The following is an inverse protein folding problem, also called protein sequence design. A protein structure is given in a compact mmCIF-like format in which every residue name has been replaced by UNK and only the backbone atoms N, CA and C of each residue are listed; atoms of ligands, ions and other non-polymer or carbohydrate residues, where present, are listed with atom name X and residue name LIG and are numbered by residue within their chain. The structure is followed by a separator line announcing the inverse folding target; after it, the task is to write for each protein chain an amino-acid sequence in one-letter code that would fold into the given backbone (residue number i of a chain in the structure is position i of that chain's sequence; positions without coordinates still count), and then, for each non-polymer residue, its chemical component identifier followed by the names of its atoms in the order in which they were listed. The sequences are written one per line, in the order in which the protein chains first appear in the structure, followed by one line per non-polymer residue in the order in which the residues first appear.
data_IF_368511200383
#
_entry.id   IF_368511200383
#
_cell.length_a   1.000
_cell.length_b   1.000
_cell.length_c   1.000
_cell.angle_alpha   90.00
_cell.angle_beta   90.00
_cell.angle_gamma   90.00
#
_symmetry.space_group_name_H-M   'P 1'
#
loop_
_entity.id
_entity.type
_entity.pdbx_description
1 polymer ?
#
# COMPACT_ATOMS: atom_id res chain seq x y z
N UNK A 1 -21.73 0.27 -26.02
CA UNK A 1 -21.81 -0.29 -24.68
C UNK A 1 -20.63 -1.72 -24.67
N UNK A 2 -20.35 -1.72 -23.71
CA UNK A 2 -18.83 -2.64 -24.15
C UNK A 2 -18.89 -3.89 -23.45
N UNK A 3 -18.49 -5.34 -23.97
CA UNK A 3 -18.42 -6.27 -23.10
C UNK A 3 -17.40 -6.29 -21.75
N UNK A 4 -17.64 -6.77 -20.45
CA UNK A 4 -16.63 -6.52 -19.56
C UNK A 4 -16.23 -8.01 -19.16
N UNK A 5 -17.47 -8.86 -19.30
CA UNK A 5 -17.41 -10.50 -19.07
C UNK A 5 -18.36 -11.37 -20.07
N UNK A 6 -18.07 -12.36 -20.02
CA UNK A 6 -19.39 -13.52 -20.59
C UNK A 6 -18.95 -14.50 -20.21
N UNK A 7 -20.21 -15.17 -19.93
CA UNK A 7 -20.09 -16.31 -19.10
C UNK A 7 -21.74 -17.80 -19.50
N UNK A 8 -20.47 -18.56 -20.10
CA UNK A 8 -22.28 -19.65 -20.32
C UNK A 8 -21.97 -20.21 -19.55
N UNK A 9 -23.46 -20.10 -18.43
CA UNK A 9 -24.16 -21.47 -18.18
C UNK A 9 -23.84 -22.82 -18.07
N UNK A 10 -23.52 -23.51 -17.48
CA UNK A 10 -23.11 -24.99 -17.69
C UNK A 10 -24.18 -25.85 -17.65
N UNK A 11 -24.17 -26.91 -18.38
CA UNK A 11 -25.46 -27.52 -19.12
C UNK A 11 -26.21 -28.37 -18.28
N UNK A 12 -25.25 -28.25 -17.24
CA UNK A 12 -25.66 -29.28 -15.44
C UNK A 12 -25.81 -28.36 -14.64
N UNK A 13 -25.83 -26.90 -14.55
CA UNK A 13 -25.77 -25.91 -13.74
C UNK A 13 -27.73 -25.99 -12.97
N UNK A 14 -27.54 -26.53 -11.79
CA UNK A 14 -29.14 -26.33 -10.96
C UNK A 14 -29.34 -24.57 -11.18
N UNK A 15 -30.71 -24.16 -11.09
CA UNK A 15 -31.56 -22.80 -11.34
C UNK A 15 -30.90 -22.03 -9.78
N UNK A 16 -29.89 -21.07 -9.94
CA UNK A 16 -29.43 -20.05 -8.88
C UNK A 16 -29.68 -19.14 -9.63
N UNK A 17 -30.14 -17.81 -8.40
CA UNK A 17 -29.81 -16.16 -8.48
C UNK A 17 -28.80 -16.08 -8.86
N UNK A 18 -28.68 -15.24 -10.28
CA UNK A 18 -27.63 -14.51 -11.35
C UNK A 18 -27.05 -13.96 -10.45
N UNK A 19 -26.96 -13.26 -9.38
CA UNK A 19 -26.35 -12.20 -8.38
C UNK A 19 -25.53 -12.99 -7.72
N UNK A 20 -25.80 -13.95 -7.51
CA UNK A 20 -24.60 -15.44 -6.53
C UNK A 20 -24.20 -15.96 -7.63
N UNK A 21 -24.41 -16.27 -8.63
CA UNK A 21 -23.86 -17.15 -9.47
C UNK A 21 -22.50 -16.20 -10.31
N UNK A 22 -23.09 -14.91 -10.50
CA UNK A 22 -21.59 -13.78 -10.94
C UNK A 22 -21.01 -13.88 -9.78
N UNK A 23 -21.42 -13.44 -8.49
CA UNK A 23 -20.59 -13.50 -7.24
C UNK A 23 -19.13 -14.91 -7.30
N UNK A 24 -19.81 -15.95 -7.37
CA UNK A 24 -18.93 -17.95 -7.74
C UNK A 24 -17.86 -17.14 -8.62
N UNK A 25 -18.21 -16.71 -10.18
CA UNK A 25 -17.60 -16.87 -10.87
C UNK A 25 -16.53 -15.55 -11.87
N UNK A 26 -16.96 -14.36 -11.01
CA UNK A 26 -15.99 -13.42 -11.32
C UNK A 26 -15.33 -13.00 -10.23
N UNK A 27 -13.76 -13.38 -9.77
CA UNK A 27 -12.99 -13.31 -8.80
C UNK A 27 -12.71 -11.53 -8.49
N UNK A 28 -12.62 -10.84 -9.59
CA UNK A 28 -12.18 -9.14 -9.29
C UNK A 28 -13.14 -8.15 -9.17
N UNK A 29 -14.57 -8.71 -8.77
CA UNK A 29 -15.59 -8.14 -9.09
C UNK A 29 -16.82 -7.98 -7.77
N UNK A 30 -16.56 -7.01 -6.87
CA UNK A 30 -16.82 -6.97 -5.56
C UNK A 30 -18.70 -6.91 -5.68
N UNK A 31 -18.62 -7.68 -4.54
CA UNK A 31 -20.75 -8.17 -4.49
C UNK A 31 -21.98 -6.41 -4.95
N UNK A 32 -21.35 -5.79 -4.13
CA UNK A 32 -21.70 -4.16 -4.60
C UNK A 32 -21.49 -3.29 -6.09
N UNK A 33 -20.64 -3.80 -6.61
CA UNK A 33 -20.32 -3.50 -8.17
C UNK A 33 -21.54 -4.63 -8.77
N UNK A 34 -21.62 -5.48 -8.39
CA UNK A 34 -22.32 -6.37 -9.47
C UNK A 34 -24.44 -6.07 -8.82
N UNK A 35 -24.54 -5.42 -7.90
CA UNK A 35 -26.03 -5.17 -7.46
C UNK A 35 -25.74 -4.18 -7.96
N UNK A 36 -24.57 -2.94 -8.11
CA UNK A 36 -24.78 -1.57 -9.05
C UNK A 36 -24.95 -1.61 -10.19
N UNK A 37 -24.37 -3.04 -11.01
CA UNK A 37 -24.70 -3.30 -12.50
C UNK A 37 -25.98 -3.51 -12.54
N UNK A 38 -26.77 -4.76 -12.27
CA UNK A 38 -27.75 -5.31 -12.22
C UNK A 38 -28.95 -3.47 -11.95
N UNK A 39 -29.03 -2.85 -11.07
CA UNK A 39 -29.40 -1.77 -10.97
C UNK A 39 -29.86 -0.72 -12.14
N UNK A 40 -28.37 -0.38 -12.90
CA UNK A 40 -28.08 0.34 -14.25
C UNK A 40 -28.00 -0.68 -15.29
N UNK A 41 -28.98 -1.52 -15.19
CA UNK A 41 -29.09 -2.57 -16.89
C UNK A 41 -28.07 -3.09 -17.30
N UNK A 42 -26.78 -3.36 -16.67
CA UNK A 42 -25.60 -3.74 -17.46
C UNK A 42 -25.36 -4.92 -17.36
N UNK A 43 -25.78 -5.54 -16.73
CA UNK A 43 -26.45 -7.32 -16.70
C UNK A 43 -27.25 -7.85 -17.85
N UNK A 44 -27.04 -8.48 -18.50
CA UNK A 44 -27.54 -9.28 -19.42
C UNK A 44 -27.74 -10.78 -20.22
N UNK A 45 -28.77 -11.40 -19.84
CA UNK A 45 -28.65 -12.50 -20.71
C UNK A 45 -29.27 -12.45 -21.67
N UNK A 46 -27.89 -13.21 -23.28
CA UNK A 46 -28.25 -12.55 -24.42
C UNK A 46 -28.09 -11.24 -24.42
N UNK A 47 -28.81 -10.77 -24.73
CA UNK A 47 -29.02 -8.91 -25.17
C UNK A 47 -30.07 -8.27 -24.39
N UNK A 48 -30.82 -9.12 -23.79
CA UNK A 48 -31.89 -8.69 -22.67
C UNK A 48 -31.43 -8.46 -21.36
N UNK A 49 -32.00 -7.39 -20.84
CA UNK A 49 -31.37 -6.77 -19.51
C UNK A 49 -32.16 -7.81 -18.47
N UNK A 50 -31.57 -8.27 -17.70
CA UNK A 50 -32.22 -9.02 -15.99
C UNK A 50 -31.95 -8.05 -15.03
N UNK A 51 -32.76 -8.69 -13.69
CA UNK A 51 -33.08 -8.39 -12.29
C UNK A 51 -32.03 -9.48 -11.91
N UNK A 52 -31.27 -8.70 -10.45
CA UNK A 52 -30.49 -9.38 -9.75
C UNK A 52 -31.00 -11.12 -9.20
N UNK A 53 -32.38 -10.98 -8.96
CA UNK A 53 -33.38 -12.53 -8.69
C UNK A 53 -33.44 -13.30 -10.41
N UNK A 54 -33.20 -13.10 -10.95
CA UNK A 54 -33.08 -13.49 -12.14
C UNK A 54 -32.41 -15.43 -11.66
N UNK A 55 -33.17 -16.55 -12.39
CA UNK A 55 -32.51 -17.76 -12.07
C UNK A 55 -31.61 -18.36 -13.41
N UNK A 56 -30.69 -18.67 -13.44
CA UNK A 56 -30.09 -18.74 -13.86
C UNK A 56 -30.21 -20.30 -14.88
N UNK A 57 -30.23 -20.13 -16.07
CA UNK A 57 -30.74 -21.52 -16.54
C UNK A 57 -29.19 -22.22 -17.63
N UNK A 58 -29.18 -23.99 -18.05
CA UNK A 58 -28.23 -24.12 -18.44
C UNK A 58 -28.20 -23.21 -19.57
N UNK A 59 -27.22 -23.38 -20.66
CA UNK A 59 -27.08 -22.63 -21.79
C UNK A 59 -27.37 -20.89 -21.89
N UNK A 60 -27.73 -20.57 -20.94
CA UNK A 60 -27.75 -18.78 -21.02
C UNK A 60 -26.78 -18.56 -20.86
N UNK A 61 -26.21 -17.46 -21.99
CA UNK A 61 -24.94 -16.61 -22.08
C UNK A 61 -25.21 -15.33 -21.43
N UNK A 62 -24.82 -14.73 -19.78
CA UNK A 62 -24.76 -13.87 -19.20
C UNK A 62 -23.66 -12.79 -19.49
N UNK A 63 -23.68 -11.41 -19.63
CA UNK A 63 -23.21 -10.81 -20.36
C UNK A 63 -23.18 -9.30 -19.47
N UNK A 64 -21.92 -8.91 -18.93
CA UNK A 64 -21.55 -7.73 -18.34
C UNK A 64 -21.26 -6.75 -19.28
N UNK A 65 -22.19 -5.75 -19.79
CA UNK A 65 -21.74 -4.63 -20.50
C UNK A 65 -21.80 -3.08 -19.80
N UNK A 66 -21.02 -2.47 -20.03
CA UNK A 66 -20.86 -1.19 -19.35
C UNK A 66 -20.56 0.16 -20.80
N UNK A 67 -21.18 0.87 -20.51
CA UNK A 67 -21.00 2.06 -21.22
C UNK A 67 -19.72 2.71 -22.08
N UNK A 68 -18.65 2.35 -21.28
CA UNK A 68 -16.81 2.41 -21.13
C UNK A 68 -16.41 1.52 -20.93
N UNK A 69 -15.59 1.26 -21.86
CA UNK A 69 -14.71 -0.15 -21.89
C UNK A 69 -14.07 -0.75 -20.53
N UNK A 70 -13.97 -1.87 -20.19
CA UNK A 70 -13.49 -2.30 -18.92
C UNK A 70 -12.44 -1.88 -19.70
N UNK A 71 -11.60 -0.75 -18.32
CA UNK A 71 -10.32 -0.19 -18.23
C UNK A 71 -9.75 -1.36 -17.55
N UNK A 72 -8.85 -2.35 -18.57
CA UNK A 72 -7.97 -2.89 -17.74
C UNK A 72 -6.87 -1.89 -16.90
N UNK A 73 -6.13 -2.77 -16.68
CA UNK A 73 -5.52 -1.90 -15.71
C UNK A 73 -4.21 -1.78 -16.93
N UNK A 74 -4.87 -1.22 -18.10
CA UNK A 74 -3.41 -0.77 -19.13
C UNK A 74 -2.64 0.20 -18.18
N UNK A 75 -1.42 -0.88 -17.48
CA UNK A 75 -0.42 0.17 -17.74
C UNK A 75 0.38 0.73 -18.68
N UNK A 76 0.19 2.06 -18.82
CA UNK A 76 1.02 3.06 -20.01
C UNK A 76 1.63 3.00 -19.34
N UNK A 77 3.58 2.58 -19.94
CA UNK A 77 4.70 3.14 -20.14
C UNK A 77 4.60 4.44 -19.78
N UNK A 78 5.31 5.32 -18.62
CA UNK A 78 5.94 6.30 -18.88
C UNK A 78 7.09 6.81 -18.64
N UNK A 79 7.67 7.64 -19.23
CA UNK A 79 9.28 8.48 -18.94
C UNK A 79 8.74 9.14 -17.43
N UNK A 80 9.14 8.63 -16.54
CA UNK A 80 9.20 9.09 -15.05
C UNK A 80 10.87 8.57 -14.28
N UNK A 81 11.40 9.74 -14.14
CA UNK A 81 12.54 9.13 -13.66
C UNK A 81 12.64 8.43 -12.03
N UNK A 82 13.27 7.02 -12.27
CA UNK A 82 13.58 6.00 -11.24
C UNK A 82 14.80 6.78 -10.51
N UNK A 83 14.73 6.49 -8.98
CA UNK A 83 15.93 6.18 -8.22
C UNK A 83 16.41 4.64 -7.98
N UNK A 84 17.03 4.41 -8.71
CA UNK A 84 17.13 2.49 -8.84
C UNK A 84 18.84 2.99 -8.09
N UNK A 85 18.63 2.05 -6.75
CA UNK A 85 19.72 1.36 -5.88
C UNK A 85 20.40 0.52 -6.68
N UNK A 86 19.78 -0.42 -7.17
CA UNK A 86 20.92 -1.57 -7.79
C UNK A 86 19.62 -2.44 -8.91
N UNK A 87 20.35 -2.94 -9.49
CA UNK A 87 19.47 -3.73 -11.01
C UNK A 87 20.29 -4.76 -11.37
N UNK A 88 19.75 -5.75 -11.81
CA UNK A 88 20.66 -6.46 -12.55
C UNK A 88 19.86 -7.57 -13.04
N UNK A 89 19.90 -8.84 -13.77
CA UNK A 89 18.65 -9.14 -14.57
C UNK A 89 17.57 -10.13 -14.24
N UNK A 90 17.76 -9.82 -12.74
CA UNK A 90 16.43 -10.76 -11.94
C UNK A 90 16.05 -9.85 -10.59
N UNK A 91 16.55 -9.02 -10.19
CA UNK A 91 15.93 -8.11 -9.40
C UNK A 91 16.53 -6.14 -9.93
N UNK A 92 15.38 -5.59 -9.33
CA UNK A 92 15.77 -3.86 -9.41
C UNK A 92 15.07 -3.77 -8.03
N UNK A 93 16.32 -2.83 -6.87
CA UNK A 93 15.62 -2.55 -6.10
C UNK A 93 15.62 -0.37 -6.23
N UNK A 94 14.46 -0.35 -6.32
CA UNK A 94 14.41 0.99 -6.50
C UNK A 94 14.05 2.05 -4.99
N UNK A 95 14.67 3.29 -4.92
CA UNK A 95 14.04 4.15 -3.79
C UNK A 95 13.02 5.35 -4.43
N UNK A 96 11.64 4.40 -3.81
CA UNK A 96 10.00 5.19 -4.26
C UNK A 96 10.44 6.44 -3.62
N UNK A 97 9.96 7.88 -4.49
CA UNK A 97 9.91 9.07 -3.39
C UNK A 97 8.54 9.06 -2.74
N UNK A 98 8.36 9.94 -1.99
CA UNK A 98 7.28 10.55 -1.49
C UNK A 98 5.88 10.95 -2.74
N UNK A 99 4.68 10.56 -2.58
CA UNK A 99 3.76 11.56 -3.06
C UNK A 99 3.34 10.22 -4.05
N UNK A 100 4.25 9.28 -4.85
CA UNK A 100 4.46 8.31 -6.06
C UNK A 100 3.71 7.72 -5.60
N UNK A 101 2.38 7.21 -6.15
CA UNK A 101 1.70 5.62 -5.81
C UNK A 101 2.16 4.36 -6.33
N UNK A 102 2.03 3.49 -6.06
CA UNK A 102 2.56 2.18 -6.44
C UNK A 102 2.48 1.39 -7.44
N UNK A 103 0.90 1.19 -7.29
CA UNK A 103 0.09 0.24 -8.53
C UNK A 103 -1.30 1.70 -8.68
N UNK A 104 -1.73 1.62 -10.11
CA UNK A 104 -2.66 2.17 -10.12
C UNK A 104 -4.39 1.74 -9.61
N UNK A 105 -4.60 2.91 -9.15
CA UNK A 105 -5.95 2.80 -8.75
C UNK A 105 -6.93 3.85 -8.43
N UNK A 106 -8.04 4.26 -7.94
CA UNK A 106 -8.79 4.72 -7.41
C UNK A 106 -8.42 6.36 -8.15
N UNK A 107 -8.76 7.15 -8.74
CA UNK A 107 -8.07 8.78 -8.52
C UNK A 107 -6.53 8.82 -8.86
N UNK A 108 -5.97 8.19 -9.32
CA UNK A 108 -4.34 7.24 -9.68
C UNK A 108 -4.06 6.35 -11.12
N UNK A 109 -4.45 6.34 -12.29
CA UNK A 109 -4.63 5.94 -13.03
C UNK A 109 -3.10 5.51 -13.63
N UNK A 110 -2.23 6.80 -13.36
CA UNK A 110 -1.09 6.93 -14.29
C UNK A 110 0.25 7.94 -13.18
N UNK A 111 1.15 7.77 -13.47
CA UNK A 111 2.42 8.55 -12.79
C UNK A 111 2.43 7.65 -11.78
N UNK A 112 2.53 6.52 -12.04
CA UNK A 112 2.97 5.43 -10.58
C UNK A 112 4.38 4.75 -10.92
N UNK A 113 4.55 3.99 -9.93
CA UNK A 113 5.62 3.31 -9.86
C UNK A 113 6.04 2.47 -11.14
N UNK A 114 4.39 1.82 -11.28
CA UNK A 114 4.39 0.59 -12.36
C UNK A 114 4.54 1.10 -13.84
N UNK A 115 4.34 2.51 -14.01
CA UNK A 115 3.92 3.08 -15.25
C UNK A 115 5.52 3.62 -15.35
N UNK A 116 6.59 4.16 -14.42
CA UNK A 116 7.67 4.08 -14.65
C UNK A 116 8.64 2.93 -15.11
N UNK A 117 8.41 1.20 -13.92
CA UNK A 117 8.84 0.68 -14.38
C UNK A 117 8.74 0.01 -15.78
N UNK A 118 7.84 0.01 -16.05
CA UNK A 118 6.80 -0.32 -17.46
C UNK A 118 8.06 0.37 -18.30
N UNK A 119 7.99 1.56 -18.08
CA UNK A 119 9.05 2.06 -19.66
C UNK A 119 10.54 1.60 -19.41
N UNK A 120 10.82 1.89 -18.01
CA UNK A 120 12.47 1.44 -17.83
C UNK A 120 12.63 -0.10 -18.35
N UNK A 121 11.87 -1.23 -18.15
CA UNK A 121 11.79 -2.13 -18.30
C UNK A 121 11.95 -2.64 -20.12
N UNK A 122 11.55 -1.71 -20.89
CA UNK A 122 10.91 -1.74 -22.11
C UNK A 122 9.36 -3.10 -22.36
N UNK A 123 8.24 -2.51 -21.23
CA UNK A 123 7.66 -3.50 -21.25
C UNK A 123 6.38 -3.15 -22.00
N UNK A 124 6.19 -4.06 -23.08
CA UNK A 124 4.95 -3.77 -23.64
C UNK A 124 3.64 -3.55 -23.98
N UNK A 125 2.88 -2.10 -24.32
CA UNK A 125 1.55 -2.14 -23.97
C UNK A 125 0.12 -3.32 -24.40
N UNK A 126 1.15 -4.33 -24.86
CA UNK A 126 -0.24 -5.84 -25.43
C UNK A 126 -0.53 -6.39 -24.22
N UNK A 127 -1.83 -6.20 -24.07
CA UNK A 127 -2.59 -6.43 -22.98
C UNK A 127 -2.38 -7.90 -22.67
N UNK A 128 -2.08 -8.74 -23.26
CA UNK A 128 -1.70 -10.15 -23.24
C UNK A 128 -0.34 -10.31 -22.23
N UNK A 129 0.36 -9.32 -22.63
CA UNK A 129 1.70 -8.82 -21.65
C UNK A 129 1.73 -8.29 -20.48
N UNK A 130 0.55 -7.85 -20.30
CA UNK A 130 0.57 -6.81 -18.96
C UNK A 130 -0.11 -7.67 -17.83
N UNK A 131 -0.79 -9.10 -18.13
CA UNK A 131 -1.40 -9.99 -16.68
C UNK A 131 -0.11 -10.70 -16.55
N UNK A 132 0.55 -10.84 -17.24
CA UNK A 132 1.80 -11.66 -16.84
C UNK A 132 2.46 -11.48 -16.24
N UNK A 133 2.93 -9.37 -16.36
CA UNK A 133 3.61 -8.77 -15.89
C UNK A 133 3.84 -7.91 -14.73
N UNK A 134 2.17 -7.68 -14.41
CA UNK A 134 1.75 -7.12 -13.01
C UNK A 134 2.20 -7.90 -12.10
N UNK A 135 2.75 -9.05 -11.81
CA UNK A 135 3.60 -9.24 -10.94
C UNK A 135 4.95 -9.03 -10.55
N UNK A 136 5.57 -8.30 -11.41
CA UNK A 136 6.93 -7.64 -10.88
C UNK A 136 6.99 -6.98 -9.58
N UNK A 137 6.04 -6.33 -8.88
CA UNK A 137 5.84 -5.73 -7.79
C UNK A 137 5.46 -6.60 -6.54
N UNK A 138 6.11 -7.20 -5.85
CA UNK A 138 5.96 -8.58 -5.07
C UNK A 138 5.76 -7.79 -3.43
N UNK A 139 5.75 -6.59 -3.23
CA UNK A 139 5.56 -5.85 -2.13
C UNK A 139 5.16 -4.18 -2.68
N UNK A 140 4.22 -3.65 -1.38
CA UNK A 140 4.17 -2.28 -1.88
C UNK A 140 4.31 -1.36 -0.45
N UNK A 141 4.43 -0.22 -0.58
CA UNK A 141 4.65 0.83 0.69
C UNK A 141 3.45 2.34 0.21
N UNK A 142 2.92 2.87 1.36
CA UNK A 142 1.74 3.86 0.93
C UNK A 142 2.78 5.25 0.04
N UNK A 143 1.72 5.93 -0.57
CA UNK A 143 1.77 6.69 -1.58
C UNK A 143 2.67 7.80 -0.85
N UNK A 144 2.71 7.83 0.09
CA UNK A 144 3.43 9.86 0.68
C UNK A 144 4.41 8.96 1.99
N UNK A 145 4.60 7.45 2.15
CA UNK A 145 6.02 6.61 2.14
C UNK A 145 7.17 6.35 1.21
N UNK A 146 8.17 7.07 1.38
CA UNK A 146 9.36 7.36 0.91
C UNK A 146 10.24 5.89 1.29
N UNK A 147 11.00 5.15 0.18
CA UNK A 147 12.17 4.63 0.64
C UNK A 147 12.16 2.96 -0.43
N UNK A 148 12.94 2.22 0.28
CA UNK A 148 12.74 0.96 -0.64
C UNK A 148 11.93 -0.15 -1.12
N UNK A 149 12.01 -0.30 -2.26
CA UNK A 149 11.04 -1.38 -2.73
C UNK A 149 12.35 -2.14 -3.68
N UNK A 150 11.89 -3.59 -3.56
CA UNK A 150 12.29 -4.53 -4.44
C UNK A 150 11.13 -5.21 -6.24
N UNK A 151 11.47 -4.81 -6.77
CA UNK A 151 11.22 -5.03 -7.79
C UNK A 151 11.45 -6.65 -8.75
N UNK A 152 10.32 -7.62 -9.21
CA UNK A 152 11.36 -8.77 -9.73
C UNK A 152 11.21 -8.20 -11.13
N UNK A 153 12.18 -8.98 -11.94
CA UNK A 153 12.30 -8.72 -13.39
C UNK A 153 12.02 -10.07 -14.55
N UNK A 154 11.54 -10.62 -13.95
CA UNK A 154 11.33 -12.07 -14.22
C UNK A 154 10.24 -13.17 -13.49
N UNK A 155 9.15 -13.72 -14.02
CA UNK A 155 8.45 -14.81 -13.26
C UNK A 155 9.35 -15.59 -12.59
N UNK A 156 10.10 -16.28 -12.28
CA UNK A 156 11.17 -17.14 -11.48
C UNK A 156 11.19 -16.28 -9.81
N UNK A 157 11.99 -14.97 -10.35
CA UNK A 157 12.89 -14.10 -9.51
C UNK A 157 11.26 -13.30 -9.03
N UNK A 158 9.88 -13.20 -9.22
CA UNK A 158 9.03 -13.00 -8.62
C UNK A 158 8.62 -14.22 -8.19
N UNK A 159 8.20 -15.33 -8.06
CA UNK A 159 7.80 -15.72 -7.57
C UNK A 159 8.66 -16.48 -5.84
N UNK A 160 10.13 -16.62 -6.22
CA UNK A 160 10.68 -16.85 -5.04
C UNK A 160 10.88 -15.39 -4.16
N UNK A 161 10.94 -14.19 -4.82
CA UNK A 161 10.65 -13.56 -3.77
C UNK A 161 9.42 -13.72 -3.07
N UNK A 162 8.55 -13.66 -3.95
CA UNK A 162 7.16 -13.09 -3.49
C UNK A 162 6.82 -14.02 -2.09
N UNK A 163 7.75 -16.01 -2.41
CA UNK A 163 7.73 -16.76 -1.35
C UNK A 163 8.73 -15.90 0.08
N UNK A 164 9.53 -15.35 -0.10
CA UNK A 164 10.08 -14.76 0.20
C UNK A 164 9.47 -13.85 1.86
N UNK A 165 8.49 -12.81 1.05
CA UNK A 165 7.52 -11.95 1.42
C UNK A 165 6.48 -12.95 2.69
N UNK A 166 6.24 -13.84 1.91
CA UNK A 166 5.36 -14.43 2.50
C UNK A 166 5.49 -15.91 3.87
N UNK A 167 6.97 -16.12 3.61
CA UNK A 167 7.60 -16.55 4.66
C UNK A 167 8.10 -15.92 5.72
N UNK A 168 8.13 -14.15 5.51
CA UNK A 168 8.73 -13.42 6.24
C UNK A 168 9.53 -13.03 6.48
N UNK A 169 11.34 -13.34 5.53
CA UNK A 169 12.03 -13.75 5.97
C UNK A 169 12.85 -12.68 5.19
N UNK A 170 11.93 -11.40 4.63
CA UNK A 170 12.62 -10.50 4.30
C UNK A 170 12.55 -9.41 5.64
N UNK A 171 14.14 -8.60 5.72
CA UNK A 171 14.78 -7.56 6.28
C UNK A 171 14.05 -6.26 5.93
N UNK A 172 13.13 -5.63 6.74
CA UNK A 172 12.64 -4.41 6.42
C UNK A 172 12.48 -3.35 7.17
N UNK A 173 13.48 -2.37 7.85
CA UNK A 173 13.45 -1.70 8.71
C UNK A 173 12.55 -0.11 8.20
N UNK A 174 12.15 0.33 8.87
CA UNK A 174 11.61 2.18 8.51
C UNK A 174 12.07 2.46 9.40
N UNK A 175 11.85 3.77 9.40
CA UNK A 175 12.42 5.17 9.96
C UNK A 175 11.02 5.93 10.08
N UNK A 176 10.44 6.26 11.28
CA UNK A 176 9.65 7.40 11.18
C UNK A 176 9.75 8.09 12.53
N UNK A 177 9.30 8.99 12.37
CA UNK A 177 9.23 10.49 13.63
C UNK A 177 7.88 10.36 14.20
N UNK A 178 7.44 10.31 15.21
CA UNK A 178 6.70 9.99 15.90
C UNK A 178 5.85 10.76 16.85
N UNK A 179 4.99 11.61 17.41
CA UNK A 179 4.71 12.53 18.22
C UNK A 179 4.78 11.71 19.71
N UNK A 180 5.68 12.93 20.58
CA UNK A 180 5.86 12.02 22.28
C UNK A 180 7.18 11.48 22.18
N UNK A 181 7.50 11.05 23.29
CA UNK A 181 8.30 10.81 24.08
C UNK A 181 8.71 9.24 24.61
N UNK A 182 9.02 8.23 23.87
CA UNK A 182 8.33 6.33 24.32
C UNK A 182 8.53 6.36 25.32
N UNK A 183 7.86 5.76 26.07
CA UNK A 183 8.28 5.43 27.08
C UNK A 183 9.43 4.10 27.65
N UNK A 184 9.47 3.54 26.39
CA UNK A 184 10.25 2.23 26.40
C UNK A 184 11.56 2.66 25.30
N UNK A 185 12.38 2.09 25.45
CA UNK A 185 13.86 1.66 24.07
C UNK A 185 13.34 1.45 22.70
N UNK A 186 12.43 0.00 23.64
CA UNK A 186 11.90 -0.74 21.92
C UNK A 186 10.69 -1.80 22.48
N UNK A 187 9.98 -2.33 21.43
CA UNK A 187 8.84 -2.93 22.11
C UNK A 187 8.59 -3.56 20.76
N UNK A 188 7.26 -4.35 20.83
CA UNK A 188 6.80 -4.56 19.93
C UNK A 188 4.99 -4.74 19.74
N UNK A 189 4.34 -4.38 18.81
CA UNK A 189 2.92 -4.15 18.73
C UNK A 189 3.06 -5.20 18.03
N UNK A 190 1.49 -6.40 18.53
CA UNK A 190 1.25 -7.12 17.76
C UNK A 190 -1.04 -6.71 17.76
N UNK A 191 -1.22 -7.32 16.53
CA UNK A 191 -2.95 -7.34 16.39
C UNK A 191 -3.34 -7.65 15.05
N UNK A 192 -4.80 -7.90 15.26
CA UNK A 192 -5.53 -7.92 13.40
C UNK A 192 -5.68 -6.91 12.99
N UNK A 193 -5.02 -6.53 11.79
CA UNK A 193 -5.46 -4.95 10.85
C UNK A 193 -6.54 -5.54 10.16
N UNK A 194 -7.63 -4.90 10.21
CA UNK A 194 -8.84 -4.75 8.84
C UNK A 194 -8.70 -3.41 8.87
N UNK A 195 -9.99 -3.19 7.92
CA UNK A 195 -10.46 -1.62 6.94
C UNK A 195 -11.78 -1.53 8.09
N UNK A 196 -11.20 0.27 8.53
CA UNK A 196 -12.42 0.54 9.03
C UNK A 196 -13.82 0.92 8.69
N UNK A 197 -14.43 0.48 9.35
CA UNK A 197 -16.07 0.49 8.82
C UNK A 197 -16.63 1.68 8.38
N UNK A 198 -15.88 3.07 8.71
CA UNK A 198 -16.55 4.40 9.20
C UNK A 198 -15.55 5.46 7.60
N UNK A 199 -14.70 4.53 7.49
CA UNK A 199 -13.50 5.18 6.67
C UNK A 199 -12.89 4.45 5.78
N UNK A 200 -13.31 3.88 4.58
CA UNK A 200 -12.76 2.73 3.53
C UNK A 200 -11.26 3.49 2.98
N UNK A 201 -10.65 4.21 3.44
CA UNK A 201 -9.66 4.30 3.29
C UNK A 201 -8.78 4.67 4.21
N UNK A 202 -9.03 4.01 5.88
CA UNK A 202 -8.39 4.11 6.84
C UNK A 202 -8.49 2.58 7.17
N UNK A 203 -7.21 2.09 8.05
CA UNK A 203 -7.69 0.56 8.72
C UNK A 203 -7.02 1.04 10.31
N UNK A 204 -7.63 0.22 10.99
CA UNK A 204 -7.61 -0.35 12.53
C UNK A 204 -7.04 -1.63 12.94
N UNK A 205 -6.68 -1.46 14.12
CA UNK A 205 -6.91 -3.06 14.73
C UNK A 205 -7.84 -3.23 15.09
N UNK A 206 -8.40 -4.67 15.25
CA UNK A 206 -10.08 -5.48 14.98
C UNK A 206 -9.76 -6.72 15.80
N UNK A 207 -10.53 -6.95 17.11
CA UNK A 207 -10.37 -7.87 18.02
C UNK A 207 -9.94 -9.34 17.33
N UNK A 208 -9.95 -9.66 16.27
CA UNK A 208 -10.11 -11.02 15.55
C UNK A 208 -9.52 -11.44 14.39
N UNK A 209 -9.37 -12.41 13.71
CA UNK A 209 -8.87 -12.74 12.46
C UNK A 209 -10.05 -12.41 11.63
N UNK A 210 -10.93 -13.16 11.55
CA UNK A 210 -12.43 -12.58 11.18
C UNK A 210 -12.94 -11.37 10.70
N UNK A 211 -12.05 -10.32 11.30
CA UNK A 211 -12.33 -9.03 10.99
C UNK A 211 -10.72 -8.37 10.32
N UNK A 212 -10.16 -9.14 10.53
CA UNK A 212 -8.56 -8.58 9.99
C UNK A 212 -7.51 -9.15 9.58
N UNK A 213 -6.35 -9.17 9.54
CA UNK A 213 -5.02 -10.16 9.52
C UNK A 213 -4.05 -9.88 10.20
N UNK A 214 -3.48 -10.79 10.98
CA UNK A 214 -2.37 -10.69 12.00
C UNK A 214 -1.28 -9.76 11.17
N UNK A 215 -1.04 -8.86 12.10
CA UNK A 215 0.07 -8.31 11.70
C UNK A 215 1.06 -7.90 13.30
N UNK A 216 2.67 -8.20 12.90
CA UNK A 216 3.46 -7.91 13.89
C UNK A 216 4.65 -5.91 13.52
N UNK A 217 4.78 -5.40 14.88
CA UNK A 217 5.97 -4.42 14.35
C UNK A 217 6.65 -4.62 15.59
N UNK A 218 8.01 -4.63 15.02
CA UNK A 218 8.79 -4.01 16.08
C UNK A 218 9.41 -2.75 16.35
N UNK A 219 9.28 -2.23 17.05
CA UNK A 219 9.73 -0.39 17.46
C UNK A 219 11.14 -0.52 18.09
N UNK A 220 11.94 0.37 17.71
CA UNK A 220 13.21 0.57 19.06
C UNK A 220 13.51 2.16 18.28
N UNK A 221 13.58 3.22 19.98
CA UNK A 221 13.98 4.22 19.64
C UNK A 221 15.34 4.57 19.33
N UNK A 222 15.74 5.28 17.99
CA UNK A 222 16.86 5.87 17.81
C UNK A 222 17.17 7.35 18.54
N UNK A 223 16.07 8.15 18.16
CA UNK A 223 16.55 9.67 19.06
C UNK A 223 15.23 9.96 19.89
N UNK A 224 15.64 11.12 20.94
CA UNK A 224 14.66 12.09 21.67
C UNK A 224 14.75 12.88 21.57
N UNK A 225 13.38 13.87 21.22
CA UNK A 225 13.50 15.20 20.76
C UNK A 225 12.47 16.18 22.24
N UNK A 226 12.41 14.78 23.02
CA UNK A 226 11.32 15.28 23.89
C UNK A 226 9.68 15.54 23.53
N UNK A 227 9.28 16.04 22.57
CA UNK A 227 7.89 16.05 21.95
C UNK A 227 7.60 15.36 20.60
N UNK A 228 8.56 15.04 20.43
CA UNK A 228 8.78 13.33 19.12
C UNK A 228 10.22 12.76 19.42
N UNK A 229 9.73 12.00 19.10
CA UNK A 229 10.78 10.65 18.74
C UNK A 229 11.03 10.03 17.64
N UNK A 230 12.31 9.75 17.04
CA UNK A 230 12.67 9.11 15.95
C UNK A 230 12.95 7.72 16.34
N UNK A 231 11.83 6.87 15.76
CA UNK A 231 12.08 5.35 15.60
C UNK A 231 12.41 4.58 14.61
N UNK A 232 13.03 3.31 14.71
CA UNK A 232 12.90 2.12 13.55
C UNK A 232 11.69 1.27 13.89
N UNK A 233 11.15 0.83 12.89
CA UNK A 233 10.10 -0.27 12.89
C UNK A 233 10.70 -1.07 11.65
N UNK A 234 10.89 -2.33 12.78
CA UNK A 234 11.06 -3.51 11.53
C UNK A 234 9.84 -4.48 11.90
N UNK A 235 9.66 -5.24 10.29
CA UNK A 235 7.98 -5.39 10.44
C UNK A 235 8.47 -7.41 9.90
N UNK A 236 7.33 -8.14 10.72
CA UNK A 236 7.56 -9.32 10.22
C UNK A 236 6.14 -9.62 9.15
N UNK A 237 4.98 -8.09 9.46
CA UNK A 237 4.19 -8.68 8.37
C UNK A 237 3.88 -7.46 7.26
N UNK A 238 3.44 -7.21 6.11
CA UNK A 238 3.13 -6.41 5.52
C UNK A 238 1.85 -5.79 5.11
N UNK A 239 0.77 -5.48 6.50
CA UNK A 239 -0.61 -5.02 6.15
C UNK A 239 -0.75 -3.52 5.67
N UNK A 240 -1.68 -3.10 4.99
CA UNK A 240 -1.38 -1.48 5.00
C UNK A 240 -1.65 -0.87 5.59
N UNK A 241 -1.36 -0.04 5.92
CA UNK A 241 -0.68 1.01 6.77
C UNK A 241 -0.65 0.74 8.22
N UNK A 242 0.12 -0.34 8.11
CA UNK A 242 0.62 -0.70 9.56
C UNK A 242 1.09 -0.65 10.21
N UNK A 243 2.20 0.02 9.97
CA UNK A 243 3.07 0.82 10.94
C UNK A 243 2.05 2.13 11.60
N UNK A 244 1.40 2.75 10.55
CA UNK A 244 0.71 3.83 10.75
C UNK A 244 0.39 3.83 12.04
N UNK A 245 -0.73 2.49 11.60
CA UNK A 245 -1.91 2.17 12.76
C UNK A 245 -1.31 1.45 13.99
N UNK A 246 -0.56 0.88 14.02
CA UNK A 246 0.29 0.56 15.48
C UNK A 246 0.81 1.04 16.31
N UNK A 247 1.52 2.27 15.84
CA UNK A 247 2.06 3.54 16.53
C UNK A 247 1.38 4.06 16.73
N UNK A 248 0.04 4.80 16.23
CA UNK A 248 -0.81 5.61 16.51
C UNK A 248 -1.35 4.91 17.91
N UNK A 249 -1.88 3.55 17.74
CA UNK A 249 -2.13 2.46 18.74
C UNK A 249 -1.53 3.01 20.38
N UNK A 250 -0.37 2.72 19.79
CA UNK A 250 0.24 3.16 21.16
C UNK A 250 0.25 4.60 21.66
N UNK A 251 -0.56 5.95 20.92
CA UNK A 251 -0.58 7.08 21.18
C UNK A 251 0.37 7.88 20.91
N UNK A 252 1.16 7.09 19.79
CA UNK A 252 2.42 7.90 19.11
C UNK A 252 2.16 8.46 17.72
N UNK A 253 0.96 8.93 17.27
CA UNK A 253 1.24 8.94 15.99
C UNK A 253 2.21 9.59 15.20
N UNK A 254 2.18 9.22 14.10
CA UNK A 254 3.68 9.48 12.88
C UNK A 254 3.23 11.08 13.03
N UNK A 255 4.45 11.78 13.01
CA UNK A 255 4.54 13.42 12.40
C UNK A 255 3.93 13.40 11.19
N UNK A 256 2.61 14.81 10.75
CA UNK A 256 2.01 15.19 9.92
C UNK A 256 0.97 14.06 9.46
N UNK A 257 0.86 12.76 10.06
CA UNK A 257 -0.14 12.04 9.34
C UNK A 257 -1.46 12.35 10.05
N UNK A 258 -1.83 12.67 8.49
CA UNK A 258 -3.18 13.27 8.72
C UNK A 258 -4.27 11.86 9.11
N UNK A 259 -4.38 11.16 8.37
CA UNK A 259 -5.39 9.94 8.66
C UNK A 259 -5.40 9.49 10.12
N UNK A 260 -3.97 9.47 10.61
CA UNK A 260 -3.82 8.82 12.05
C UNK A 260 -3.49 9.74 13.29
N UNK A 261 -3.85 10.85 12.88
CA UNK A 261 -4.05 12.00 13.31
C UNK A 261 -2.69 12.55 14.32
N UNK A 262 -2.00 12.43 13.31
CA UNK A 262 -0.49 12.82 13.74
C UNK A 262 -0.53 14.66 12.66
N UNK A 263 -1.42 14.72 12.57
CA UNK A 263 -1.07 16.28 11.71
C UNK A 263 -2.10 17.50 12.98
N UNK A 264 -1.74 16.67 14.12
CA UNK A 264 -2.35 18.46 14.69
C UNK A 264 -1.01 18.42 16.10
N UNK A 265 -1.16 19.12 16.82
CA UNK A 265 -0.33 18.94 17.40
C UNK A 265 -0.91 17.98 19.00
N UNK A 266 0.00 17.32 19.73
CA UNK A 266 -0.07 16.35 19.89
C UNK A 266 0.25 15.83 21.29
N UNK A 267 1.97 17.21 21.23
CA UNK A 267 2.87 17.39 22.59
C UNK A 267 3.41 18.86 22.24
N UNK A 268 3.51 19.23 23.90
CA UNK A 268 4.35 20.59 23.70
C UNK A 268 3.54 21.82 24.49
N UNK A 269 3.45 22.88 24.06
CA UNK A 269 2.91 23.90 24.98
C UNK A 269 2.09 24.35 23.93
N UNK A 270 0.76 25.43 24.88
CA UNK A 270 -0.15 26.32 24.03
C UNK A 270 0.49 27.44 23.40
N UNK A 271 1.90 27.91 23.67
CA UNK A 271 2.21 29.14 23.14
C UNK A 271 2.16 29.59 21.49
N UNK A 272 1.75 30.70 21.39
CA UNK A 272 1.87 30.95 19.83
C UNK A 272 3.62 30.68 19.02
N UNK A 273 4.90 31.06 19.36
CA UNK A 273 5.87 30.52 19.20
C UNK A 273 6.09 29.21 18.96
N UNK A 274 5.80 27.92 19.58
CA UNK A 274 5.96 26.64 19.48
C UNK A 274 4.57 26.26 18.29
N UNK A 275 3.62 26.70 18.12
CA UNK A 275 2.71 26.50 17.43
C UNK A 275 3.26 26.87 15.84
N UNK A 276 3.59 28.13 15.85
CA UNK A 276 4.54 28.56 14.55
C UNK A 276 5.71 27.53 14.46
N UNK A 277 6.40 27.06 15.24
CA UNK A 277 7.46 25.61 15.38
C UNK A 277 6.77 24.97 14.43
N UNK A 278 5.97 24.29 15.22
CA UNK A 278 5.35 23.05 14.39
C UNK A 278 4.98 23.44 13.49
N UNK A 279 4.08 24.59 12.85
CA UNK A 279 3.52 24.35 11.24
C UNK A 279 4.57 24.61 10.51
N UNK A 280 6.10 25.39 10.65
CA UNK A 280 6.92 25.06 10.04
C UNK A 280 7.52 23.82 9.89
N UNK A 281 7.26 22.96 10.83
CA UNK A 281 7.98 21.67 10.94
C UNK A 281 6.79 20.83 9.55
N UNK A 282 5.46 20.95 9.46
CA UNK A 282 4.50 20.59 9.07
C UNK A 282 4.77 20.82 7.65
N UNK A 283 5.48 21.73 7.64
CA UNK A 283 5.78 22.60 5.89
C UNK A 283 7.17 22.23 5.37
N UNK A 284 7.88 21.84 6.37
CA UNK A 284 8.88 20.99 5.92
C UNK A 284 8.97 19.43 5.60
N UNK A 285 7.93 18.68 6.31
CA UNK A 285 7.66 17.16 5.93
C UNK A 285 5.82 17.61 5.81
N UNK A 286 5.48 17.84 4.75
CA UNK A 286 4.45 17.64 4.72
C UNK A 286 3.69 16.40 4.26
N UNK A 287 3.75 15.17 4.83
CA UNK A 287 3.27 13.83 4.59
C UNK A 287 3.69 13.02 5.84
N UNK A 288 2.86 11.68 6.70
CA UNK A 288 3.57 11.14 7.35
C UNK A 288 5.23 10.72 7.23
N UNK A 289 6.30 11.39 8.44
CA UNK A 289 7.10 11.26 8.21
C UNK A 289 7.89 9.65 8.55
N UNK A 290 7.51 9.07 7.61
CA UNK A 290 7.93 7.04 7.30
C UNK A 290 8.78 6.92 5.89
N UNK A 291 9.28 6.65 6.48
CA UNK A 291 10.58 5.98 4.98
C UNK A 291 10.94 4.60 5.03
N UNK A 292 10.84 3.78 4.39
CA UNK A 292 12.21 2.38 4.09
C UNK A 292 12.94 2.85 3.67
N UNK A 293 13.57 2.67 4.87
CA UNK A 293 15.26 2.44 5.01
C UNK A 293 15.69 1.59 4.72
N UNK A 294 15.97 -0.03 5.13
CA UNK A 294 16.60 -0.64 4.71
C UNK A 294 15.46 -2.13 4.15
N UNK A 295 16.28 -2.16 2.98
CA UNK A 295 15.48 -3.85 2.59
C UNK A 295 16.62 -4.90 2.57
N UNK A 296 16.48 -6.28 3.13
CA UNK A 296 16.98 -7.30 3.19
C UNK A 296 16.76 -8.63 2.67
N UNK A 297 17.07 -9.02 1.88
CA UNK A 297 16.64 -10.16 1.15
C UNK A 297 17.69 -11.34 0.29
N UNK A 298 17.17 -12.69 -0.13
CA UNK A 298 18.64 -13.35 -0.55
C UNK A 298 17.89 -13.44 -2.15
N UNK A 299 18.81 -13.24 -2.38
CA UNK A 299 18.95 -12.68 -4.27
C UNK A 299 17.84 -14.16 -5.41
N UNK A 300 17.08 -14.18 -5.38
CA UNK A 300 16.18 -14.75 -6.67
C UNK A 300 16.99 -16.06 -7.14
N UNK A 301 18.29 -15.69 -7.81
CA UNK A 301 19.39 -16.63 -8.74
C UNK A 301 20.37 -17.35 -7.67
N UNK A 302 21.06 -16.04 -7.37
CA UNK A 302 22.34 -16.38 -7.27
C UNK A 302 22.43 -17.25 -5.48
N UNK A 303 21.17 -17.17 -4.41
CA UNK A 303 21.39 -17.47 -3.54
C UNK A 303 21.87 -16.59 -1.99
N UNK A 304 22.31 -15.63 -2.99
CA UNK A 304 23.36 -14.41 -1.90
C UNK A 304 22.22 -13.73 -0.99
N UNK A 305 22.92 -13.30 0.30
CA UNK A 305 22.13 -12.42 0.74
C UNK A 305 22.79 -10.64 0.38
N UNK A 306 21.66 -10.14 -0.13
CA UNK A 306 21.53 -8.48 -0.25
C UNK A 306 20.73 -8.06 0.69
N UNK A 307 21.74 -6.92 1.10
CA UNK A 307 21.21 -5.80 2.11
C UNK A 307 21.54 -4.59 1.75
N UNK A 308 20.16 -3.49 1.49
CA UNK A 308 20.29 -2.29 1.08
C UNK A 308 19.74 -0.86 2.05
N UNK A 309 20.28 0.13 2.25
CA UNK A 309 19.84 1.03 3.32
C UNK A 309 20.05 1.98 2.09
N UNK A 310 18.81 3.11 2.60
CA UNK A 310 19.11 4.03 1.70
C UNK A 310 19.35 5.81 2.95
N UNK A 311 19.54 6.38 2.51
CA UNK A 311 19.98 7.88 3.41
C UNK A 311 18.15 8.31 3.27
N UNK A 312 18.25 8.94 4.64
CA UNK A 312 16.57 9.61 4.74
C UNK A 312 16.72 10.74 4.01
N UNK A 313 15.39 11.17 3.15
CA UNK A 313 15.01 11.85 2.36
C UNK A 313 15.22 13.06 2.97
N UNK A 314 15.13 14.27 2.64
CA UNK A 314 15.50 15.57 2.67
C UNK A 314 14.73 16.20 3.79
N UNK A 315 13.38 15.76 3.74
CA UNK A 315 12.28 16.45 4.72
C UNK A 315 12.43 15.97 5.66
N UNK A 316 12.69 14.62 5.80
CA UNK A 316 12.91 14.20 7.02
C UNK A 316 14.28 14.67 7.57
N UNK A 317 15.21 14.41 7.01
CA UNK A 317 16.67 14.86 7.33
C UNK A 317 16.53 16.54 7.96
N UNK A 318 15.75 17.02 7.19
CA UNK A 318 15.66 18.44 7.73
C UNK A 318 14.61 18.72 9.08
N UNK A 319 13.65 18.06 8.92
CA UNK A 319 12.75 17.84 9.94
C UNK A 319 13.56 17.79 11.50
N UNK A 320 14.09 16.55 11.61
CA UNK A 320 15.09 15.88 12.64
C UNK A 320 16.09 17.17 13.05
N UNK A 321 16.71 17.92 11.87
CA UNK A 321 18.08 19.21 12.25
C UNK A 321 17.30 20.15 12.96
N UNK A 322 15.97 20.42 12.63
CA UNK A 322 15.20 21.36 13.68
C UNK A 322 14.55 20.85 14.32
N UNK A 323 14.34 19.61 15.18
CA UNK A 323 14.08 19.14 16.59
C UNK A 323 15.40 19.19 17.08
N UNK A 324 16.58 18.64 16.51
CA UNK A 324 17.34 18.85 17.22
C UNK A 324 18.11 20.11 17.83
N UNK A 325 18.25 21.03 16.96
CA UNK A 325 17.90 22.85 17.20
C UNK A 325 17.06 23.10 18.72
N UNK A 326 15.53 22.43 18.41
CA UNK A 326 14.89 23.10 19.43
C UNK A 326 15.16 22.27 20.94
N UNK A 327 15.23 21.10 20.78
CA UNK A 327 15.44 19.96 22.18
C UNK A 327 16.71 20.75 22.71
N UNK A 328 17.84 20.89 22.00
CA UNK A 328 19.09 21.60 22.80
C UNK A 328 19.06 22.89 22.80
N UNK A 329 17.92 23.49 22.94
CA UNK A 329 17.36 24.69 23.50
C UNK A 329 15.97 24.62 24.55
N UNK A 330 16.01 23.23 25.16
CA UNK A 330 15.14 22.91 26.19
C UNK A 330 16.12 23.09 27.20
N UNK A 331 15.79 23.58 28.52
CA UNK A 331 16.57 23.77 29.85
C UNK A 331 16.58 22.21 30.45
N UNK A 332 17.71 21.41 30.48
CA UNK A 332 17.41 20.20 31.67
C UNK A 332 17.02 20.31 32.60
N UNK A 333 15.98 19.38 32.64
CA UNK A 333 14.86 19.46 33.78
C UNK A 333 15.58 18.59 35.28
#
# INVERSE_FOLDING_TARGET
MFEHFRLEVDPGQAPVRIDKYMSTHLEDTSRNRIQQAFKEGYVRVGETPVKANYLVRPGDVIRFVMPYRRRGLEIIPQDIPLNIVYEDDDVLVVNKPAGMVVHPGHGHYEGTLINALSHHLGISQDADALDERMGILVHRIDKDTSGLLAVAKNDESQLKLAKQFFDHSIDRRYNAIVWGDMPEDEGTVESFIGRDPGDRLRFRSVADEDHGKRAVTHWKVLERFGFVTLVECKLETGRTHQIRVHISQLGHPIFNDERYGGAEIRKGTIYAKYRQFIQNCFEICPRQALHARTLGFVHPRTGEWLQFDSTLPEDMAALLEKWRKYSGQMPEE
#
